data_IF_856008586940
#
_entry.id   IF_856008586940
#
_cell.length_a   1.000
_cell.length_b   1.000
_cell.length_c   1.000
_cell.angle_alpha   90.00
_cell.angle_beta   90.00
_cell.angle_gamma   90.00
#
_symmetry.space_group_name_H-M   'P 1'
#
loop_
_entity.id
_entity.type
_entity.pdbx_description
1 polymer ?
#
# COMPACT_ATOMS: atom_id res chain seq x y z
N UNK A 1 6.98 -25.84 -9.64
CA UNK A 1 6.90 -24.55 -9.14
C UNK A 1 6.49 -24.51 -7.76
N UNK A 2 7.57 -23.84 -6.91
CA UNK A 2 6.83 -23.59 -5.58
C UNK A 2 5.73 -22.87 -5.16
N UNK A 3 4.78 -23.80 -4.37
CA UNK A 3 3.01 -22.94 -4.09
C UNK A 3 3.61 -21.32 -3.52
N UNK A 4 3.25 -20.61 -3.81
CA UNK A 4 3.68 -19.08 -2.60
C UNK A 4 2.88 -19.47 -1.14
N UNK A 5 3.57 -19.63 -0.50
CA UNK A 5 3.09 -19.58 1.18
C UNK A 5 2.96 -18.41 1.44
N UNK A 6 2.04 -18.08 2.04
CA UNK A 6 1.48 -17.26 3.07
C UNK A 6 1.61 -17.12 4.34
N UNK A 7 2.09 -15.85 5.28
CA UNK A 7 2.25 -15.83 6.39
C UNK A 7 1.18 -15.16 7.20
N UNK A 8 0.46 -16.31 8.17
CA UNK A 8 -1.03 -15.58 9.00
C UNK A 8 -0.95 -14.36 9.45
N UNK A 9 -2.01 -14.10 10.25
CA UNK A 9 -2.29 -12.61 10.43
C UNK A 9 -1.65 -11.52 9.45
N UNK A 10 -1.85 -11.66 8.20
CA UNK A 10 -1.04 -10.36 7.73
C UNK A 10 0.11 -9.88 8.01
N UNK A 11 0.84 -10.88 8.23
CA UNK A 11 2.43 -11.40 8.44
C UNK A 11 3.00 -10.64 9.69
N UNK A 12 2.07 -11.04 10.87
CA UNK A 12 2.20 -10.56 12.32
C UNK A 12 2.43 -11.61 12.88
N UNK A 13 2.64 -13.18 12.23
CA UNK A 13 2.35 -13.92 13.26
C UNK A 13 3.81 -14.28 13.55
N UNK A 14 4.05 -14.41 14.95
CA UNK A 14 5.38 -14.73 15.63
C UNK A 14 6.29 -13.34 15.84
N UNK A 15 5.72 -12.30 15.47
CA UNK A 15 6.45 -11.00 15.89
C UNK A 15 6.05 -10.96 17.37
N UNK A 16 7.27 -10.39 18.08
CA UNK A 16 6.99 -10.02 19.06
C UNK A 16 6.31 -8.85 19.57
N UNK A 17 6.45 -7.77 18.49
CA UNK A 17 5.45 -6.36 18.32
C UNK A 17 4.81 -6.50 17.31
N UNK A 18 3.28 -6.20 17.85
CA UNK A 18 2.21 -6.34 16.70
C UNK A 18 1.45 -5.18 16.67
N UNK A 19 1.76 -3.95 17.27
CA UNK A 19 1.10 -2.82 17.24
C UNK A 19 1.49 -1.80 16.08
N UNK A 20 2.60 -2.17 15.62
CA UNK A 20 3.56 -1.61 14.01
C UNK A 20 3.31 -0.29 14.58
N UNK A 21 3.69 0.72 13.44
CA UNK A 21 4.15 2.18 13.71
C UNK A 21 2.86 2.83 14.03
N UNK A 22 3.49 4.07 14.70
CA UNK A 22 2.62 5.39 15.12
C UNK A 22 1.70 5.36 13.88
N UNK A 23 0.27 5.73 14.27
CA UNK A 23 -1.01 5.84 13.73
C UNK A 23 -1.82 7.16 14.47
N UNK A 24 -1.93 8.43 13.56
CA UNK A 24 -2.13 9.84 14.09
C UNK A 24 -3.82 10.12 12.97
N UNK A 25 -4.29 9.24 13.37
CA UNK A 25 -5.65 8.82 13.21
C UNK A 25 -6.97 9.41 14.42
N UNK A 26 -6.25 9.84 15.62
CA UNK A 26 -6.73 10.57 16.18
C UNK A 26 -6.77 11.80 16.51
N UNK A 27 -5.89 12.46 15.66
CA UNK A 27 -5.25 14.01 15.29
C UNK A 27 -6.02 14.22 13.72
N UNK A 28 -5.95 13.23 12.87
CA UNK A 28 -6.60 13.39 11.38
C UNK A 28 -7.69 12.23 11.52
N UNK A 29 -8.65 12.22 11.97
CA UNK A 29 -9.57 11.48 11.57
C UNK A 29 -10.23 11.35 9.83
N UNK A 30 -10.55 10.59 9.43
CA UNK A 30 -11.07 10.28 7.90
C UNK A 30 -12.85 10.39 8.38
N UNK A 31 -13.21 11.42 8.26
CA UNK A 31 -14.54 11.98 8.22
C UNK A 31 -15.39 11.77 6.62
N UNK A 32 -16.80 12.17 7.37
CA UNK A 32 -17.91 11.58 6.06
C UNK A 32 -17.63 13.23 5.33
N UNK A 33 -16.67 13.16 3.80
CA UNK A 33 -16.47 13.88 3.14
C UNK A 33 -15.97 12.63 1.99
N UNK A 34 -16.57 12.62 0.64
CA UNK A 34 -15.66 12.59 -0.55
C UNK A 34 -14.88 12.90 -0.70
N UNK A 35 -13.72 12.44 -1.16
CA UNK A 35 -12.16 12.03 -1.05
C UNK A 35 -12.36 11.11 -2.67
N UNK A 36 -10.79 11.90 -2.94
CA UNK A 36 -10.25 11.14 -4.06
C UNK A 36 -9.47 10.34 -3.33
N UNK A 37 -9.45 8.97 -3.58
CA UNK A 37 -8.60 8.08 -3.58
C UNK A 37 -7.19 7.87 -4.31
N UNK A 38 -6.27 7.74 -4.11
CA UNK A 38 -5.39 7.63 -5.39
C UNK A 38 -4.48 5.98 -4.90
N UNK A 39 -4.07 5.48 -6.30
CA UNK A 39 -2.93 4.55 -6.07
C UNK A 39 -1.35 5.43 -6.27
N UNK A 40 -0.57 5.39 -5.23
CA UNK A 40 0.54 5.93 -4.92
C UNK A 40 1.71 5.44 -5.40
N UNK A 41 2.86 5.99 -6.30
CA UNK A 41 4.12 5.34 -6.67
C UNK A 41 4.77 6.03 -6.17
N UNK A 42 6.17 5.32 -4.83
CA UNK A 42 7.62 5.48 -4.79
C UNK A 42 8.54 5.96 -5.31
N UNK A 43 9.26 6.73 -5.71
CA UNK A 43 10.36 5.95 -6.14
C UNK A 43 11.50 5.65 -5.25
N UNK A 44 12.24 4.38 -5.66
CA UNK A 44 12.84 3.69 -5.23
C UNK A 44 13.91 4.99 -4.31
N UNK A 45 14.24 4.20 -2.68
CA UNK A 45 15.33 4.69 -2.19
C UNK A 45 16.64 4.19 -2.16
N UNK A 46 18.01 4.98 -2.21
CA UNK A 46 19.20 4.75 -2.36
C UNK A 46 19.83 3.45 -3.27
N UNK A 47 18.87 3.46 -3.95
CA UNK A 47 19.50 2.16 -4.87
C UNK A 47 19.87 2.16 -6.56
N UNK A 48 21.34 2.19 -6.61
CA UNK A 48 21.81 2.31 -7.97
C UNK A 48 21.69 1.85 -9.13
N UNK A 49 20.61 0.75 -8.73
CA UNK A 49 19.90 -0.08 -10.32
C UNK A 49 18.95 -0.61 -9.87
N UNK A 50 18.24 0.31 -10.84
CA UNK A 50 16.75 0.25 -10.13
C UNK A 50 15.73 -0.45 -11.30
N UNK A 51 14.85 -1.58 -10.85
CA UNK A 51 13.74 -1.48 -11.48
C UNK A 51 12.27 -1.51 -11.48
N UNK A 52 11.72 -1.69 -12.12
CA UNK A 52 10.18 -0.97 -11.63
C UNK A 52 9.69 -1.92 -10.71
N UNK A 53 10.42 -3.45 -10.23
CA UNK A 53 10.04 -3.45 -8.81
C UNK A 53 10.20 -3.13 -8.00
N UNK A 54 11.30 -2.19 -7.70
CA UNK A 54 11.86 -1.53 -6.91
C UNK A 54 10.80 -0.13 -6.66
N UNK A 55 9.79 -0.01 -7.23
CA UNK A 55 8.95 1.11 -7.11
C UNK A 55 8.09 0.60 -5.54
N UNK A 56 7.64 1.04 -4.61
CA UNK A 56 6.77 1.32 -3.74
C UNK A 56 5.57 1.62 -4.36
N UNK A 57 4.09 0.69 -3.55
CA UNK A 57 3.46 0.97 -4.37
C UNK A 57 1.82 1.13 -2.94
N UNK A 58 1.51 2.24 -2.84
CA UNK A 58 0.43 1.93 -1.85
C UNK A 58 -1.17 2.50 -1.89
N UNK A 59 -2.12 2.29 -1.84
CA UNK A 59 -3.62 3.55 -1.69
C UNK A 59 -3.41 4.50 -0.59
N UNK A 60 -4.17 5.30 -0.98
CA UNK A 60 -4.19 5.92 0.05
C UNK A 60 -4.98 7.80 -0.36
N UNK A 61 -5.21 8.46 0.74
CA UNK A 61 -6.03 9.63 0.54
C UNK A 61 -5.78 10.36 1.79
N UNK A 62 -5.85 12.14 1.29
CA UNK A 62 -6.04 12.95 2.16
C UNK A 62 -6.95 13.34 3.08
N UNK A 63 -6.99 12.85 4.83
CA UNK A 63 -7.81 13.33 5.73
C UNK A 63 -7.96 14.57 6.62
N UNK A 64 -6.75 15.29 5.85
CA UNK A 64 -6.96 16.89 6.28
C UNK A 64 -5.88 17.43 5.84
N UNK A 65 -5.76 18.75 5.81
CA UNK A 65 -4.31 19.37 5.37
C UNK A 65 -2.90 19.00 5.66
N UNK A 66 -2.84 18.16 6.59
CA UNK A 66 -1.83 17.62 7.23
C UNK A 66 -1.80 16.15 7.46
N UNK A 67 -3.02 15.50 7.22
CA UNK A 67 -2.72 13.96 7.16
C UNK A 67 -3.48 13.41 6.40
N UNK A 68 -2.63 12.10 6.09
CA UNK A 68 -2.84 11.54 4.72
C UNK A 68 -3.20 9.89 5.50
N UNK A 69 -4.11 9.07 4.57
CA UNK A 69 -4.58 7.57 5.10
C UNK A 69 -3.44 6.95 3.76
N UNK A 70 -3.09 5.66 4.60
CA UNK A 70 -2.35 5.16 3.71
C UNK A 70 -2.40 3.67 3.76
N UNK A 71 -2.94 3.14 2.91
CA UNK A 71 -2.99 1.39 3.13
C UNK A 71 -1.75 0.67 1.72
N UNK A 72 -1.17 -0.08 2.63
CA UNK A 72 -0.06 -0.87 2.14
C UNK A 72 0.39 -1.93 3.04
N UNK A 73 1.48 -3.04 2.56
CA UNK A 73 2.08 -3.36 3.09
C UNK A 73 3.73 -3.02 3.35
N UNK A 74 4.49 -3.08 4.78
CA UNK A 74 5.70 -2.30 4.85
C UNK A 74 6.60 -3.90 5.06
N UNK A 75 8.22 -3.11 5.18
CA UNK A 75 9.06 -4.21 4.81
C UNK A 75 8.87 -4.05 6.38
N UNK A 76 9.29 -5.60 7.33
CA UNK A 76 9.64 -5.37 8.49
C UNK A 76 10.96 -6.12 8.58
N UNK A 77 12.08 -5.20 9.36
CA UNK A 77 13.27 -6.31 9.67
C UNK A 77 13.62 -5.73 10.94
N UNK A 78 13.06 -6.69 11.97
CA UNK A 78 14.04 -6.58 13.18
C UNK A 78 14.23 -8.36 13.63
N UNK A 79 15.54 -8.09 14.14
CA UNK A 79 16.56 -9.19 14.06
C UNK A 79 16.31 -10.20 15.45
N UNK A 80 15.41 -9.69 16.01
CA UNK A 80 14.56 -10.49 17.34
C UNK A 80 13.81 -11.29 16.79
N UNK A 81 13.02 -11.00 16.43
CA UNK A 81 12.00 -11.52 15.71
C UNK A 81 12.43 -13.06 14.66
N UNK A 82 11.38 -14.15 14.98
CA UNK A 82 11.77 -15.21 13.79
C UNK A 82 11.63 -14.87 12.77
N UNK A 83 12.44 -15.62 12.07
CA UNK A 83 12.40 -15.79 10.61
C UNK A 83 11.38 -16.07 10.11
N UNK A 84 10.62 -15.40 8.88
CA UNK A 84 11.31 -14.70 7.43
C UNK A 84 12.39 -13.36 7.91
N UNK A 85 12.60 -12.98 7.91
CA UNK A 85 13.44 -11.68 8.18
C UNK A 85 15.17 -11.24 7.08
N UNK A 86 14.35 -9.65 6.65
CA UNK A 86 13.51 -8.96 6.35
C UNK A 86 11.93 -9.75 5.89
N UNK A 87 10.81 -9.79 6.34
CA UNK A 87 9.58 -9.76 5.68
C UNK A 87 8.66 -9.01 5.57
N UNK A 88 7.48 -9.29 4.73
CA UNK A 88 6.65 -8.20 4.23
C UNK A 88 5.78 -8.18 5.88
N UNK A 89 5.07 -7.53 6.27
CA UNK A 89 3.32 -7.05 6.83
C UNK A 89 2.80 -6.25 6.93
N UNK A 90 1.13 -6.32 6.90
CA UNK A 90 0.09 -5.41 6.88
C UNK A 90 0.01 -4.98 8.50
N UNK A 91 0.17 -3.25 8.69
CA UNK A 91 -0.40 -3.06 10.16
C UNK A 91 -1.67 -2.62 10.36
N UNK A 92 -2.41 -2.59 9.24
CA UNK A 92 -3.33 -2.12 9.26
C UNK A 92 -3.33 -0.48 8.35
N UNK A 93 -4.48 0.21 8.03
CA UNK A 93 -4.53 1.19 7.56
C UNK A 93 -4.08 2.42 8.30
N UNK A 94 -3.37 3.01 7.85
CA UNK A 94 -2.36 4.15 8.49
C UNK A 94 -2.60 5.70 8.07
N UNK A 95 -2.60 6.60 9.50
CA UNK A 95 -2.66 7.86 9.46
C UNK A 95 -1.35 8.51 9.63
N UNK A 96 -0.72 9.44 8.96
CA UNK A 96 0.52 10.08 9.47
C UNK A 96 0.38 11.29 8.53
N UNK A 97 1.08 11.94 9.09
CA UNK A 97 1.73 13.53 8.63
C UNK A 97 1.78 13.40 6.96
N UNK A 98 1.44 14.14 6.55
CA UNK A 98 2.41 14.83 4.86
C UNK A 98 3.41 15.03 5.14
N UNK A 99 4.36 13.84 4.73
CA UNK A 99 6.03 13.99 4.72
C UNK A 99 6.52 13.90 3.08
N UNK A 100 7.90 14.25 3.29
CA UNK A 100 8.76 14.06 1.63
C UNK A 100 8.64 13.24 0.89
N UNK A 101 8.39 11.87 1.34
CA UNK A 101 7.80 10.74 0.66
C UNK A 101 6.50 11.06 -0.56
N UNK A 102 5.85 11.25 0.52
CA UNK A 102 3.97 11.61 0.11
C UNK A 102 3.76 12.55 -1.11
N UNK A 103 4.99 13.63 -0.88
CA UNK A 103 4.98 14.66 -1.85
C UNK A 103 5.60 14.35 -3.13
N UNK A 104 6.59 13.30 -3.08
CA UNK A 104 7.35 13.01 -4.38
C UNK A 104 6.49 11.85 -4.48
N UNK A 105 5.15 11.10 -4.52
CA UNK A 105 4.92 10.22 -4.83
C UNK A 105 4.38 10.53 -5.94
N UNK A 106 4.01 9.93 -7.14
CA UNK A 106 3.08 10.03 -8.37
C UNK A 106 1.92 9.23 -7.85
N UNK A 107 0.64 10.41 -8.12
CA UNK A 107 -0.64 9.92 -7.60
C UNK A 107 -1.45 9.91 -8.48
N UNK A 108 -2.22 8.63 -8.91
CA UNK A 108 -3.14 8.17 -10.14
C UNK A 108 -4.35 8.34 -9.10
N UNK A 109 -5.13 9.04 -9.94
CA UNK A 109 -6.95 8.96 -9.43
C UNK A 109 -7.23 7.42 -9.34
N UNK A 110 -8.11 6.60 -8.42
CA UNK A 110 -8.90 5.33 -8.50
C UNK A 110 -10.17 6.11 -8.50
N UNK A 111 -10.70 7.14 -7.78
CA UNK A 111 -11.72 7.72 -8.21
C UNK A 111 -12.17 8.51 -6.50
N UNK A 112 -13.42 9.37 -6.94
CA UNK A 112 -14.16 10.24 -5.58
C UNK A 112 -15.09 8.88 -4.64
N UNK A 113 -14.40 8.97 -3.71
CA UNK A 113 -14.64 7.65 -2.68
C UNK A 113 -15.66 8.39 -1.77
N UNK A 114 -16.85 7.96 -1.47
CA UNK A 114 -17.54 8.12 0.12
C UNK A 114 -17.09 7.71 1.34
N UNK A 115 -17.16 7.74 2.70
CA UNK A 115 -16.19 7.29 3.63
C UNK A 115 -16.41 6.12 4.02
N UNK A 116 -18.09 5.62 3.56
CA UNK A 116 -17.79 3.59 3.67
C UNK A 116 -17.44 3.18 2.38
N UNK A 117 -17.35 3.71 1.31
CA UNK A 117 -16.00 3.23 0.27
C UNK A 117 -14.75 2.81 0.82
N UNK A 118 -14.22 4.14 1.36
CA UNK A 118 -12.83 4.31 1.72
C UNK A 118 -12.48 3.27 3.11
N UNK A 119 -14.14 2.84 4.09
CA UNK A 119 -13.54 1.92 5.17
C UNK A 119 -13.64 0.84 4.06
N UNK A 120 -14.71 0.23 2.82
CA UNK A 120 -14.88 -1.18 2.59
C UNK A 120 -13.28 -1.37 2.34
N UNK A 121 -12.19 -0.25 1.36
CA UNK A 121 -10.98 -0.47 1.00
C UNK A 121 -9.81 -1.00 2.57
N UNK A 122 -10.33 -0.61 2.90
CA UNK A 122 -9.62 -1.25 4.60
C UNK A 122 -9.90 -2.38 5.31
N UNK A 123 -10.90 -3.03 5.48
CA UNK A 123 -11.85 -4.09 5.41
C UNK A 123 -11.18 -5.15 4.74
N UNK A 124 -11.46 -4.57 3.31
CA UNK A 124 -11.04 -5.77 2.04
C UNK A 124 -9.27 -5.92 2.55
N UNK A 125 -8.49 -5.07 2.55
CA UNK A 125 -6.92 -4.92 2.68
C UNK A 125 -6.89 -6.01 4.15
N UNK A 126 -7.42 -5.91 4.79
CA UNK A 126 -7.33 -7.13 6.14
C UNK A 126 -7.39 -8.64 5.46
N UNK A 127 -8.22 -8.63 4.67
CA UNK A 127 -8.96 -9.88 3.91
C UNK A 127 -7.29 -10.32 2.97
N UNK A 128 -6.21 -9.23 2.40
CA UNK A 128 -5.47 -10.01 1.24
C UNK A 128 -4.29 -10.24 2.09
N UNK A 129 -3.96 -11.19 1.79
CA UNK A 129 -2.83 -12.42 2.25
C UNK A 129 -1.20 -11.86 2.22
N UNK A 130 -0.54 -12.32 3.40
CA UNK A 130 1.16 -11.61 2.92
C UNK A 130 1.87 -12.73 2.51
N UNK A 131 2.48 -12.85 1.85
CA UNK A 131 3.19 -13.77 1.07
C UNK A 131 5.02 -14.06 2.21
N UNK A 132 5.24 -15.14 2.42
CA UNK A 132 6.64 -14.90 2.43
C UNK A 132 7.19 -14.75 1.54
N UNK A 133 8.76 -14.25 1.67
CA UNK A 133 9.72 -13.44 0.82
C UNK A 133 9.87 -14.42 -0.01
N UNK A 134 10.15 -14.61 -1.45
CA UNK A 134 9.98 -15.43 -2.12
C UNK A 134 10.47 -14.83 -3.62
N UNK A 135 11.27 -13.42 -3.15
CA UNK A 135 11.79 -12.44 -4.48
C UNK A 135 10.88 -12.29 -5.53
N UNK A 136 9.44 -12.88 -5.36
CA UNK A 136 8.67 -12.52 -6.46
C UNK A 136 7.74 -11.83 -6.24
N UNK A 137 6.87 -11.96 -5.09
CA UNK A 137 5.97 -11.46 -3.82
C UNK A 137 6.26 -9.98 -3.43
N UNK A 138 5.69 -9.03 -3.55
CA UNK A 138 6.21 -7.36 -2.89
C UNK A 138 4.81 -6.98 -2.59
N UNK A 139 4.70 -5.52 -2.50
CA UNK A 139 3.88 -4.48 -2.43
C UNK A 139 2.74 -4.37 -3.69
N UNK A 140 3.35 -4.39 -4.59
CA UNK A 140 2.92 -4.02 -5.66
C UNK A 140 1.68 -5.50 -6.33
N UNK A 141 2.15 -6.81 -6.02
CA UNK A 141 1.50 -7.70 -6.31
C UNK A 141 0.01 -7.45 -4.96
N UNK A 142 0.29 -7.55 -3.99
CA UNK A 142 -0.35 -7.00 -2.28
C UNK A 142 -1.37 -6.13 -3.37
N UNK A 143 -0.68 -5.16 -3.51
CA UNK A 143 -1.79 -4.03 -4.08
C UNK A 143 -2.69 -4.24 -5.41
N UNK A 144 -2.23 -4.97 -6.40
CA UNK A 144 -3.10 -5.57 -7.22
C UNK A 144 -4.49 -6.80 -6.81
N UNK A 145 -3.48 -7.40 -5.57
CA UNK A 145 -5.00 -8.11 -5.01
C UNK A 145 -5.76 -7.49 -4.43
N UNK A 146 -5.46 -6.59 -3.65
CA UNK A 146 -6.42 -5.62 -3.15
C UNK A 146 -7.64 -5.19 -4.16
N UNK A 147 -6.67 -4.41 -5.10
CA UNK A 147 -7.56 -3.68 -6.33
C UNK A 147 -8.71 -4.61 -7.28
N UNK A 148 -8.21 -5.50 -7.42
CA UNK A 148 -9.28 -6.69 -8.09
C UNK A 148 -10.51 -7.08 -6.94
N UNK A 149 -9.91 -7.27 -5.79
CA UNK A 149 -10.97 -7.30 -4.45
C UNK A 149 -12.06 -6.14 -4.26
N UNK A 150 -11.38 -4.49 -4.66
CA UNK A 150 -11.93 -3.29 -4.76
C UNK A 150 -12.66 -3.47 -6.37
N UNK A 151 -12.37 -4.10 -7.13
CA UNK A 151 -13.54 -4.68 -8.66
C UNK A 151 -14.52 -5.20 -8.22
N UNK A 152 -14.52 -6.27 -7.39
CA UNK A 152 -15.41 -7.51 -6.83
C UNK A 152 -16.46 -6.96 -6.03
N UNK A 153 -15.95 -6.04 -5.04
CA UNK A 153 -16.86 -5.65 -4.30
C UNK A 153 -17.43 -4.10 -4.84
N UNK A 154 -17.23 -3.86 -5.90
CA UNK A 154 -17.77 -2.31 -6.77
C UNK A 154 -17.47 -1.40 -5.97
N UNK A 155 -16.81 -1.00 -5.48
CA UNK A 155 -16.01 -0.17 -4.61
C UNK A 155 -15.16 0.45 -5.87
N UNK A 156 -14.07 0.42 -7.11
CA UNK A 156 -13.88 0.96 -8.15
C UNK A 156 -14.86 0.35 -9.21
N UNK A 157 -14.17 0.37 -10.61
CA UNK A 157 -14.77 -0.18 -11.65
C UNK A 157 -13.23 -0.57 -12.35
N UNK A 158 -13.71 -2.02 -13.44
CA UNK A 158 -12.19 -2.72 -13.80
C UNK A 158 -11.84 -1.56 -15.17
N UNK A 159 -12.34 -0.51 -15.49
CA UNK A 159 -11.87 0.53 -16.37
C UNK A 159 -10.77 1.41 -15.14
N UNK A 160 -11.10 1.70 -14.04
CA UNK A 160 -10.42 2.51 -13.18
C UNK A 160 -9.25 1.70 -12.43
N UNK A 161 -9.25 0.16 -12.65
CA UNK A 161 -8.35 -0.85 -11.99
C UNK A 161 -7.30 -0.72 -13.37
N UNK A 162 -8.01 -1.11 -14.80
CA UNK A 162 -7.03 -1.27 -15.79
C UNK A 162 -6.43 0.26 -15.69
N UNK A 163 -6.69 1.01 -16.17
CA UNK A 163 -6.05 2.56 -15.90
C UNK A 163 -4.92 2.54 -14.89
N UNK A 164 -5.39 2.60 -13.65
CA UNK A 164 -4.50 2.90 -12.65
C UNK A 164 -3.23 2.11 -12.51
N UNK A 165 -3.50 0.65 -12.80
CA UNK A 165 -2.46 -0.29 -13.05
C UNK A 165 -1.33 0.08 -14.09
N UNK A 166 -2.26 0.21 -15.18
CA UNK A 166 -1.15 0.65 -16.65
C UNK A 166 -0.28 2.22 -16.14
N UNK A 167 -0.96 2.80 -15.38
CA UNK A 167 -0.18 4.21 -14.96
C UNK A 167 0.75 3.84 -14.26
N UNK A 168 0.66 2.77 -13.34
CA UNK A 168 1.79 2.50 -12.19
C UNK A 168 3.26 1.88 -12.57
N UNK A 169 2.47 0.83 -13.51
CA UNK A 169 3.66 0.46 -14.34
C UNK A 169 4.56 1.20 -15.37
N UNK A 170 3.94 2.51 -15.79
CA UNK A 170 4.78 3.03 -16.82
C UNK A 170 5.26 4.48 -15.92
N UNK A 171 5.05 4.56 -14.53
CA UNK A 171 5.46 5.66 -13.78
C UNK A 171 6.76 5.57 -13.59
N UNK A 172 7.49 4.34 -13.74
CA UNK A 172 9.00 3.82 -13.82
C UNK A 172 9.95 4.72 -14.43
N UNK A 173 9.01 5.00 -15.95
CA UNK A 173 9.63 5.41 -17.03
C UNK A 173 10.23 7.47 -16.91
N UNK A 174 8.78 7.36 -16.29
CA UNK A 174 8.51 8.72 -15.76
C UNK A 174 9.49 9.23 -14.48
N UNK A 175 9.65 8.84 -13.28
CA UNK A 175 10.53 8.80 -12.39
C UNK A 175 11.72 8.78 -12.70
N UNK A 176 12.34 8.09 -13.18
CA UNK A 176 13.60 7.89 -13.33
C UNK A 176 14.51 8.39 -14.65
N UNK A 177 13.29 9.17 -15.61
CA UNK A 177 13.99 10.66 -16.35
C UNK A 177 13.89 11.77 -15.98
N UNK A 178 14.10 11.68 -14.59
CA UNK A 178 13.71 12.88 -14.32
C UNK A 178 15.29 13.41 -13.12
N UNK A 179 15.84 12.71 -13.55
CA UNK A 179 17.29 13.04 -13.10
C UNK A 179 18.29 13.10 -14.21
#
# INVERSE_FOLDING_TARGET
>A
MSSTQYIPEQGKYGLRNKEGPLNSDHLYPDNDVTRPVFLLVYPPLGIKTQTHRDLHWSLGWEVSNRGFRFVHIQIHNDPRDPPPNPRYVYWGAQTKSVGAATQRAKKFLLGELTLRQRQNIERLAETVPVAYPNGRWNCQNWTDVLLRKLVEHGVITTAEWAQAMASARNAFHEILKTE
#
